data_IF_334489138958
#
_entry.id   IF_334489138958
#
_cell.length_a   1.000
_cell.length_b   1.000
_cell.length_c   1.000
_cell.angle_alpha   90.00
_cell.angle_beta   90.00
_cell.angle_gamma   90.00
#
_symmetry.space_group_name_H-M   'P 1'
#
loop_
_entity.id
_entity.type
_entity.pdbx_description
1 polymer ?
#
# COMPACT_ATOMS: atom_id res chain seq x y z
N UNK A 1 1.94 7.31 14.99
CA UNK A 1 0.26 7.37 14.62
C UNK A 1 -0.22 6.56 14.24
N UNK A 2 0.02 6.03 13.13
CA UNK A 2 -1.05 5.98 11.95
C UNK A 2 -1.11 4.17 11.74
N UNK A 3 0.57 3.66 12.38
CA UNK A 3 0.54 2.10 12.90
C UNK A 3 -0.20 2.00 14.06
N UNK A 4 -0.44 2.50 15.09
CA UNK A 4 -0.81 2.07 16.17
C UNK A 4 -2.96 2.26 15.92
N UNK A 5 -3.20 3.59 15.30
CA UNK A 5 -4.40 3.35 14.90
C UNK A 5 -5.17 2.40 14.17
N UNK A 6 -4.22 1.77 12.86
CA UNK A 6 -4.18 0.43 12.33
C UNK A 6 -4.40 -0.60 12.89
N UNK A 7 -3.87 -1.03 13.97
CA UNK A 7 -3.75 -1.56 15.07
C UNK A 7 -4.75 -2.06 15.72
N UNK A 8 -5.72 -0.98 16.58
CA UNK A 8 -6.66 -0.31 17.47
C UNK A 8 -8.13 -0.64 16.72
N UNK A 9 -8.16 -0.21 15.14
CA UNK A 9 -9.26 -0.32 14.22
C UNK A 9 -9.35 -1.92 13.38
N UNK A 10 -8.30 -2.62 13.52
CA UNK A 10 -8.36 -4.51 13.50
C UNK A 10 -8.32 -4.74 14.39
N UNK A 11 -8.30 -4.72 16.02
CA UNK A 11 -9.05 -5.39 17.02
C UNK A 11 -10.11 -5.07 16.86
N UNK A 12 -10.68 -3.55 16.85
CA UNK A 12 -12.21 -3.32 16.43
C UNK A 12 -12.86 -3.94 16.28
N UNK A 13 -12.44 -4.18 14.87
CA UNK A 13 -12.64 -4.97 13.64
C UNK A 13 -13.18 -6.62 13.71
N UNK A 14 -12.28 -7.24 14.83
CA UNK A 14 -11.74 -8.31 15.19
C UNK A 14 -13.38 -8.58 16.43
N UNK A 15 -13.20 -7.62 16.90
CA UNK A 15 -14.03 -7.80 18.39
C UNK A 15 -15.98 -7.78 17.63
N UNK A 16 -16.00 -6.75 16.63
CA UNK A 16 -16.82 -6.93 15.82
C UNK A 16 -17.48 -7.92 15.15
N UNK A 17 -16.34 -8.94 14.63
CA UNK A 17 -16.47 -10.03 14.11
C UNK A 17 -17.19 -10.93 14.84
N UNK A 18 -16.42 -11.29 16.42
CA UNK A 18 -16.93 -12.33 17.41
C UNK A 18 -18.30 -12.02 17.74
N UNK A 19 -18.82 -10.70 17.82
CA UNK A 19 -19.61 -10.01 18.40
C UNK A 19 -21.10 -10.53 17.25
N UNK A 20 -20.58 -10.05 16.34
CA UNK A 20 -21.64 -10.03 15.06
C UNK A 20 -21.88 -12.34 15.11
N UNK A 21 -21.20 -12.83 14.94
CA UNK A 21 -21.27 -14.30 14.56
C UNK A 21 -21.81 -14.68 15.95
N UNK A 22 -21.20 -14.43 17.25
CA UNK A 22 -22.00 -14.73 18.29
C UNK A 22 -23.84 -14.00 18.49
N UNK A 23 -24.15 -13.29 17.63
CA UNK A 23 -25.38 -12.98 17.62
C UNK A 23 -26.25 -13.38 16.36
N UNK A 24 -25.47 -14.38 15.49
CA UNK A 24 -26.26 -14.49 14.16
C UNK A 24 -27.17 -15.77 14.77
N UNK A 25 -28.56 -15.60 15.11
CA UNK A 25 -29.45 -16.27 14.94
C UNK A 25 -29.98 -16.99 13.54
N UNK A 26 -29.91 -18.35 13.47
CA UNK A 26 -30.40 -18.50 12.04
C UNK A 26 -31.44 -18.03 11.85
N UNK A 27 -31.84 -16.62 11.21
CA UNK A 27 -33.25 -16.27 10.79
C UNK A 27 -33.38 -16.21 9.30
N UNK A 28 -32.39 -15.99 8.63
CA UNK A 28 -32.51 -15.73 6.91
C UNK A 28 -31.64 -16.40 5.71
N UNK A 29 -32.65 -17.36 5.86
CA UNK A 29 -32.50 -18.69 4.50
C UNK A 29 -33.74 -19.13 3.89
N UNK A 30 -34.78 -18.30 4.33
CA UNK A 30 -36.02 -18.98 3.93
C UNK A 30 -36.62 -17.91 2.62
N UNK A 31 -36.04 -18.17 1.48
CA UNK A 31 -36.19 -17.37 0.07
C UNK A 31 -35.55 -18.42 -1.07
N UNK A 32 -36.12 -19.14 -2.04
CA UNK A 32 -36.01 -19.39 -2.83
C UNK A 32 -35.57 -18.54 -4.23
N UNK A 33 -34.34 -19.01 -5.07
CA UNK A 33 -33.74 -17.98 -6.19
C UNK A 33 -34.74 -17.96 -7.29
N UNK A 34 -34.32 -16.65 -7.97
CA UNK A 34 -35.41 -16.48 -8.76
C UNK A 34 -34.94 -17.32 -10.21
N UNK A 35 -33.87 -18.10 -10.27
CA UNK A 35 -33.83 -18.99 -11.34
C UNK A 35 -34.76 -20.54 -10.88
N UNK A 36 -35.08 -21.00 -9.88
CA UNK A 36 -36.10 -21.77 -8.83
C UNK A 36 -37.38 -21.52 -9.25
N UNK A 37 -37.60 -20.54 -9.31
CA UNK A 37 -39.22 -19.77 -9.82
C UNK A 37 -39.10 -19.97 -11.37
N UNK A 38 -38.46 -20.04 -12.35
CA UNK A 38 -38.25 -19.90 -14.20
C UNK A 38 -38.49 -21.37 -13.89
N UNK A 39 -38.09 -22.27 -13.63
CA UNK A 39 -37.99 -23.49 -13.60
C UNK A 39 -39.56 -24.44 -13.37
N UNK A 40 -40.38 -23.86 -12.37
CA UNK A 40 -41.27 -24.33 -12.36
C UNK A 40 -42.46 -24.12 -13.38
N UNK A 41 -42.18 -23.08 -14.14
CA UNK A 41 -43.22 -22.75 -14.84
C UNK A 41 -43.19 -24.03 -15.82
N UNK A 42 -44.41 -24.14 -15.79
CA UNK A 42 -45.41 -25.37 -16.62
C UNK A 42 -45.08 -25.48 -18.39
N UNK A 43 -44.42 -26.77 -19.04
CA UNK A 43 -44.06 -26.89 -19.91
C UNK A 43 -45.50 -26.95 -20.50
N UNK A 44 -45.58 -26.22 -21.91
CA UNK A 44 -47.23 -26.35 -22.42
C UNK A 44 -47.32 -27.50 -23.19
N UNK A 45 -46.25 -28.33 -23.79
CA UNK A 45 -46.84 -29.91 -24.20
C UNK A 45 -47.20 -30.86 -23.15
N UNK A 46 -46.83 -30.69 -22.10
CA UNK A 46 -48.18 -31.56 -20.96
C UNK A 46 -49.28 -30.79 -20.50
N UNK A 47 -49.52 -29.69 -20.87
CA UNK A 47 -51.01 -29.18 -20.38
C UNK A 47 -52.18 -29.70 -21.09
N UNK A 48 -51.91 -30.80 -21.88
CA UNK A 48 -53.42 -31.58 -22.81
C UNK A 48 -53.95 -32.92 -22.13
N UNK A 49 -53.11 -33.47 -20.83
CA UNK A 49 -53.33 -34.71 -20.21
C UNK A 49 -54.42 -34.22 -19.07
N UNK A 50 -55.36 -35.12 -18.72
CA UNK A 50 -56.83 -35.27 -18.13
C UNK A 50 -56.33 -34.30 -16.93
N UNK A 51 -56.66 -33.33 -16.03
CA UNK A 51 -56.02 -32.38 -15.02
C UNK A 51 -55.79 -33.08 -13.40
N UNK A 52 -54.64 -34.02 -13.37
CA UNK A 52 -54.24 -34.47 -12.07
C UNK A 52 -54.57 -33.41 -11.00
N UNK A 53 -54.51 -33.68 -10.08
CA UNK A 53 -54.38 -32.41 -8.84
C UNK A 53 -53.05 -31.91 -9.08
N UNK A 54 -53.14 -30.37 -9.23
CA UNK A 54 -51.70 -30.32 -8.89
C UNK A 54 -51.26 -29.99 -7.61
N UNK A 55 -49.84 -29.68 -7.64
CA UNK A 55 -48.54 -30.15 -6.55
C UNK A 55 -49.58 -29.24 -5.21
N UNK A 56 -49.69 -28.12 -6.05
CA UNK A 56 -50.52 -26.79 -4.89
C UNK A 56 -51.90 -27.88 -4.20
N UNK A 57 -53.00 -28.60 -4.89
CA UNK A 57 -53.83 -29.07 -4.89
C UNK A 57 -53.63 -30.35 -3.55
N UNK A 58 -52.68 -30.85 -3.79
CA UNK A 58 -52.68 -32.20 -3.21
C UNK A 58 -52.04 -31.64 -1.35
N UNK A 59 -51.07 -30.66 -1.88
CA UNK A 59 -50.65 -30.26 -0.15
C UNK A 59 -51.89 -29.47 0.30
N UNK A 60 -52.83 -28.50 -0.20
CA UNK A 60 -53.72 -28.25 0.50
C UNK A 60 -55.13 -29.01 1.26
N UNK A 61 -55.23 -30.33 -0.20
CA UNK A 61 -56.42 -31.52 0.32
C UNK A 61 -55.35 -32.18 1.63
N UNK A 62 -53.85 -32.18 1.32
CA UNK A 62 -53.48 -32.80 3.20
C UNK A 62 -53.44 -31.79 3.82
N UNK A 63 -53.23 -30.41 3.95
CA UNK A 63 -53.46 -29.65 4.91
C UNK A 63 -54.91 -30.06 5.55
N UNK A 64 -55.96 -30.18 4.83
CA UNK A 64 -57.39 -29.74 5.06
C UNK A 64 -57.63 -31.23 5.83
N UNK A 65 -56.93 -32.42 5.52
CA UNK A 65 -57.28 -33.63 6.17
C UNK A 65 -56.86 -33.57 7.32
N UNK A 66 -55.27 -32.92 7.46
CA UNK A 66 -54.76 -32.88 8.41
C UNK A 66 -55.13 -31.84 9.71
N UNK A 67 -56.29 -30.98 9.19
CA UNK A 67 -56.67 -29.59 10.29
C UNK A 67 -58.34 -30.31 10.24
N UNK A 68 -58.83 -30.77 9.65
CA UNK A 68 -60.25 -31.29 9.80
C UNK A 68 -60.78 -32.87 10.91
N UNK A 69 -59.60 -33.29 11.29
CA UNK A 69 -59.91 -34.07 12.28
C UNK A 69 -60.39 -33.03 12.99
N UNK A 70 -61.53 -33.89 14.46
CA UNK A 70 -61.75 -33.13 15.54
C UNK A 70 -60.24 -33.05 16.77
N UNK A 71 -59.50 -32.06 16.62
CA UNK A 71 -57.98 -31.63 17.14
C UNK A 71 -58.97 -31.89 18.67
N UNK A 72 -58.61 -32.91 19.51
CA UNK A 72 -59.47 -33.02 20.95
C UNK A 72 -58.97 -31.88 21.46
N UNK A 73 -59.33 -31.50 22.18
CA UNK A 73 -58.94 -29.42 22.73
C UNK A 73 -58.64 -30.50 24.02
N UNK A 74 -56.91 -30.76 24.27
CA UNK A 74 -56.18 -30.49 25.17
C UNK A 74 -56.32 -29.47 26.37
N UNK A 75 -57.02 -29.89 27.33
CA UNK A 75 -56.99 -28.41 28.49
C UNK A 75 -56.03 -28.44 28.60
N UNK A 76 -55.32 -26.99 28.08
CA UNK A 76 -53.90 -26.98 28.43
C UNK A 76 -53.76 -26.79 30.08
N UNK A 77 -52.56 -27.36 30.26
CA UNK A 77 -52.28 -27.85 31.25
C UNK A 77 -52.21 -26.65 31.95
N UNK A 78 -52.07 -26.50 33.39
CA UNK A 78 -52.34 -25.09 34.08
C UNK A 78 -50.77 -24.91 34.32
N UNK A 79 -50.93 -23.49 34.04
CA UNK A 79 -49.46 -22.58 33.53
C UNK A 79 -48.68 -22.89 35.09
N UNK A 80 -47.45 -23.68 34.48
CA UNK A 80 -46.34 -24.49 35.53
C UNK A 80 -45.70 -23.04 35.99
N UNK A 81 -45.63 -22.57 37.15
CA UNK A 81 -45.06 -21.72 37.55
C UNK A 81 -43.78 -21.78 36.66
N UNK A 82 -43.26 -20.60 36.42
CA UNK A 82 -41.32 -20.85 35.96
C UNK A 82 -41.02 -20.74 36.89
N UNK A 83 -40.30 -22.28 37.21
CA UNK A 83 -39.12 -22.37 37.68
C UNK A 83 -37.73 -22.24 37.04
N UNK A 84 -37.42 -21.09 38.13
CA UNK A 84 -35.45 -20.92 37.70
C UNK A 84 -34.95 -21.51 37.77
N UNK A 85 -34.19 -22.13 36.00
CA UNK A 85 -33.38 -22.97 36.09
C UNK A 85 -32.35 -23.18 37.03
N UNK A 86 -32.03 -24.77 37.60
CA UNK A 86 -30.78 -24.01 38.75
C UNK A 86 -29.60 -23.28 38.20
N UNK A 87 -29.51 -22.56 39.23
CA UNK A 87 -27.85 -22.05 38.60
C UNK A 87 -26.62 -22.86 38.25
N UNK A 88 -26.50 -23.79 38.79
CA UNK A 88 -25.52 -24.71 38.07
C UNK A 88 -25.86 -24.94 36.63
N UNK A 89 -27.49 -25.13 36.41
CA UNK A 89 -27.57 -25.36 35.12
C UNK A 89 -28.02 -24.28 33.84
N UNK A 90 -27.37 -22.87 34.25
CA UNK A 90 -27.22 -21.30 33.86
C UNK A 90 -26.03 -21.28 33.69
N UNK A 91 -24.72 -21.82 34.42
CA UNK A 91 -23.53 -21.90 34.21
C UNK A 91 -22.98 -22.48 32.86
N UNK A 92 -21.88 -22.50 32.60
CA UNK A 92 -21.61 -22.57 31.50
C UNK A 92 -21.14 -24.04 31.34
N UNK A 93 -22.29 -24.74 30.45
CA UNK A 93 -22.15 -25.98 29.79
C UNK A 93 -20.86 -26.31 29.91
N UNK A 94 -20.41 -28.09 30.17
CA UNK A 94 -19.09 -28.43 29.72
C UNK A 94 -19.14 -28.30 28.18
N UNK A 95 -19.92 -28.53 27.16
CA UNK A 95 -20.13 -28.55 25.66
C UNK A 95 -19.46 -27.44 25.22
N UNK A 96 -20.28 -25.58 25.83
CA UNK A 96 -19.62 -24.68 25.86
C UNK A 96 -18.46 -24.35 25.94
N UNK A 97 -17.60 -24.87 27.38
CA UNK A 97 -16.27 -25.09 27.52
C UNK A 97 -15.57 -25.36 26.87
N UNK A 98 -15.54 -26.56 26.22
CA UNK A 98 -15.03 -27.36 25.00
C UNK A 98 -15.23 -26.32 23.66
N UNK A 99 -15.92 -26.12 23.14
CA UNK A 99 -15.85 -25.15 22.13
C UNK A 99 -15.61 -24.06 22.29
N UNK A 100 -15.58 -23.28 23.33
CA UNK A 100 -15.20 -22.08 23.08
C UNK A 100 -13.49 -22.33 23.34
N UNK A 101 -13.00 -23.24 23.92
CA UNK A 101 -11.41 -23.66 24.46
C UNK A 101 -10.81 -24.00 23.04
N UNK A 102 -11.47 -25.14 21.93
CA UNK A 102 -10.81 -25.26 21.25
C UNK A 102 -10.93 -24.18 19.70
N UNK A 103 -12.09 -23.25 20.09
CA UNK A 103 -12.39 -22.05 18.81
C UNK A 103 -11.02 -21.58 19.20
N UNK A 104 -10.66 -20.99 20.73
CA UNK A 104 -9.98 -19.69 21.18
C UNK A 104 -9.11 -20.24 20.52
N UNK A 105 -8.22 -21.92 21.05
CA UNK A 105 -7.10 -22.08 20.75
C UNK A 105 -6.87 -22.25 19.14
N UNK A 106 -7.72 -22.88 18.17
CA UNK A 106 -7.58 -22.63 16.85
C UNK A 106 -7.24 -21.38 16.33
N UNK A 107 -8.02 -20.74 16.86
CA UNK A 107 -8.16 -19.10 16.53
C UNK A 107 -6.68 -18.44 17.47
N UNK A 108 -6.22 -18.97 18.03
CA UNK A 108 -5.10 -18.08 18.89
C UNK A 108 -3.75 -19.06 17.46
N UNK A 109 -3.77 -19.76 17.34
CA UNK A 109 -2.91 -20.67 16.61
C UNK A 109 -2.83 -20.50 15.06
N UNK A 110 -3.83 -19.90 14.29
CA UNK A 110 -3.74 -19.69 13.45
C UNK A 110 -3.85 -18.01 13.02
N UNK A 111 -3.91 -17.68 14.31
CA UNK A 111 -3.57 -15.95 14.24
C UNK A 111 -2.14 -16.07 14.52
N UNK A 112 -1.59 -16.47 15.23
CA UNK A 112 0.35 -16.95 15.56
C UNK A 112 0.64 -17.09 13.97
N UNK A 113 0.29 -18.26 13.37
CA UNK A 113 0.73 -18.22 12.05
C UNK A 113 0.69 -17.38 11.10
N UNK A 114 -0.49 -16.64 11.14
CA UNK A 114 -1.14 -15.52 9.98
C UNK A 114 0.25 -14.09 9.91
N UNK A 115 0.14 -13.80 11.72
CA UNK A 115 1.35 -12.74 12.01
C UNK A 115 2.72 -13.53 11.84
N UNK A 116 3.30 -14.36 11.83
CA UNK A 116 4.33 -15.23 11.49
C UNK A 116 4.24 -15.11 9.80
N UNK A 117 3.55 -15.16 9.26
CA UNK A 117 3.66 -15.18 8.09
C UNK A 117 3.95 -13.82 6.91
N UNK A 118 2.82 -12.78 7.77
CA UNK A 118 3.49 -11.60 7.53
C UNK A 118 4.25 -10.82 7.97
N UNK A 119 5.09 -11.28 9.17
CA UNK A 119 6.25 -11.01 9.42
C UNK A 119 7.37 -11.32 8.39
N UNK A 120 7.23 -13.07 7.97
CA UNK A 120 8.00 -13.19 6.96
C UNK A 120 8.35 -12.20 5.42
N UNK A 121 6.97 -11.67 5.13
CA UNK A 121 7.06 -10.93 4.30
C UNK A 121 7.34 -9.13 4.61
N UNK A 122 7.86 -8.83 5.76
CA UNK A 122 7.55 -7.89 6.42
C UNK A 122 9.42 -7.62 5.91
N UNK A 123 10.31 -6.55 5.06
CA UNK A 123 11.33 -6.35 5.07
C UNK A 123 12.04 -6.40 6.56
N UNK A 124 12.68 -7.30 6.91
CA UNK A 124 13.88 -7.53 8.00
C UNK A 124 15.60 -7.19 7.84
N UNK A 125 16.06 -6.11 8.27
CA UNK A 125 17.31 -5.97 8.13
C UNK A 125 18.02 -5.68 6.18
N UNK A 126 17.07 -4.92 5.80
CA UNK A 126 17.31 -4.30 4.33
C UNK A 126 18.99 -3.80 4.61
N UNK A 127 19.87 -4.42 3.84
CA UNK A 127 20.97 -3.57 3.42
C UNK A 127 21.29 -3.59 1.81
N UNK A 128 21.94 -2.40 1.59
CA UNK A 128 22.05 -1.68 0.23
C UNK A 128 20.63 -0.99 0.28
N UNK A 129 19.98 -0.83 -0.80
CA UNK A 129 19.11 0.32 -1.65
C UNK A 129 17.90 0.39 -0.45
N UNK A 130 17.50 1.22 -0.06
CA UNK A 130 16.72 1.29 1.25
C UNK A 130 17.68 1.43 2.85
N UNK A 131 18.63 1.22 2.77
CA UNK A 131 19.19 1.79 3.87
C UNK A 131 20.14 3.03 3.72
N UNK A 132 21.02 3.55 4.56
CA UNK A 132 22.70 4.21 4.92
C UNK A 132 24.00 3.43 3.96
N UNK A 133 23.81 4.25 2.71
CA UNK A 133 24.98 3.68 2.10
C UNK A 133 26.31 4.35 1.97
N UNK A 134 27.15 3.77 2.67
CA UNK A 134 28.91 4.80 2.45
C UNK A 134 29.38 4.46 1.45
N UNK A 135 29.16 5.99 0.71
CA UNK A 135 29.80 5.98 -1.06
C UNK A 135 30.79 6.36 -0.93
N UNK A 136 31.69 7.31 -0.29
CA UNK A 136 33.22 7.39 -0.04
C UNK A 136 33.80 8.37 0.60
N UNK A 137 34.98 8.69 -0.07
CA UNK A 137 35.37 10.17 0.66
C UNK A 137 35.33 11.42 -0.30
N UNK A 138 34.55 12.41 0.14
CA UNK A 138 34.29 13.40 -1.26
C UNK A 138 35.58 14.05 -1.97
N UNK A 139 36.67 13.67 -1.77
CA UNK A 139 37.89 14.47 -2.58
C UNK A 139 38.11 13.29 -3.80
N UNK A 140 37.90 12.03 -3.49
CA UNK A 140 38.08 11.00 -4.47
C UNK A 140 36.73 11.08 -5.26
N UNK A 141 35.22 11.42 -4.82
CA UNK A 141 34.33 11.30 -5.67
C UNK A 141 34.03 12.70 -6.28
N UNK A 142 34.49 13.85 -5.86
CA UNK A 142 34.87 14.64 -7.02
C UNK A 142 35.92 14.43 -8.08
N UNK A 143 36.38 14.02 -7.69
CA UNK A 143 38.02 14.08 -8.88
C UNK A 143 37.23 12.88 -9.72
N UNK A 144 36.26 11.60 -9.19
CA UNK A 144 35.80 10.80 -10.07
C UNK A 144 34.66 11.37 -10.97
N UNK A 145 33.53 12.14 -10.24
CA UNK A 145 32.64 12.80 -10.97
C UNK A 145 33.29 13.78 -12.23
N UNK A 146 34.03 14.57 -11.83
CA UNK A 146 34.97 15.59 -13.13
C UNK A 146 35.49 14.41 -13.89
N UNK A 147 35.95 13.16 -13.69
CA UNK A 147 36.92 12.57 -14.65
C UNK A 147 35.46 11.79 -15.58
N UNK A 148 33.91 11.58 -15.29
CA UNK A 148 32.92 11.44 -15.88
C UNK A 148 32.49 12.73 -16.34
N UNK A 149 32.96 13.54 -16.47
CA UNK A 149 32.32 14.70 -17.36
C UNK A 149 30.94 15.36 -15.97
N UNK A 150 30.92 15.09 -15.19
CA UNK A 150 30.08 15.66 -14.05
C UNK A 150 29.04 14.73 -13.73
N UNK A 151 29.21 13.55 -14.14
CA UNK A 151 27.81 12.74 -13.66
C UNK A 151 29.07 11.25 -12.93
N UNK A 152 28.38 11.08 -11.89
CA UNK A 152 29.05 9.95 -10.98
C UNK A 152 27.54 8.53 -11.24
N UNK A 153 27.35 7.97 -11.58
CA UNK A 153 27.11 7.03 -11.24
C UNK A 153 27.13 5.72 -9.90
N UNK A 154 26.55 5.77 -9.02
CA UNK A 154 26.52 4.75 -7.84
C UNK A 154 25.50 3.78 -7.93
N UNK A 155 25.15 2.44 -8.12
CA UNK A 155 24.25 1.42 -8.95
C UNK A 155 23.73 0.90 -7.35
N UNK A 156 24.77 0.93 -6.22
CA UNK A 156 24.40 0.36 -5.06
C UNK A 156 23.26 1.53 -4.40
N UNK A 157 23.01 2.27 -4.82
CA UNK A 157 22.03 3.17 -4.53
C UNK A 157 21.14 3.43 -5.17
N UNK A 158 20.99 3.05 -6.73
CA UNK A 158 20.86 3.70 -7.93
C UNK A 158 20.83 5.18 -8.19
N UNK A 159 21.45 5.67 -7.90
CA UNK A 159 21.94 7.22 -7.66
C UNK A 159 22.93 8.03 -8.70
N UNK A 160 22.51 9.15 -9.02
CA UNK A 160 23.75 9.78 -9.52
C UNK A 160 24.23 10.85 -8.93
N UNK A 161 25.42 10.95 -8.80
CA UNK A 161 26.21 11.67 -7.91
C UNK A 161 26.87 12.26 -9.13
N UNK A 162 26.14 13.85 -8.54
CA UNK A 162 26.55 15.05 -9.43
C UNK A 162 27.55 16.63 -8.32
N UNK A 163 27.97 16.86 -9.06
CA UNK A 163 28.75 18.46 -8.18
C UNK A 163 27.73 19.72 -8.07
N UNK A 164 27.74 20.02 -6.92
CA UNK A 164 27.26 21.02 -6.40
C UNK A 164 27.56 22.32 -6.15
N UNK A 165 27.41 23.93 -6.72
CA UNK A 165 29.05 24.74 -6.85
C UNK A 165 27.99 25.34 -5.72
N UNK A 166 29.62 25.90 -5.22
CA UNK A 166 29.50 26.37 -3.70
C UNK A 166 28.79 27.87 -3.85
N UNK A 167 28.77 28.62 -4.81
CA UNK A 167 27.90 30.27 -5.43
C UNK A 167 26.46 29.75 -5.10
N UNK A 168 26.22 28.71 -5.17
CA UNK A 168 24.54 28.32 -5.26
C UNK A 168 23.96 27.74 -4.10
N UNK A 169 24.89 27.52 -3.01
CA UNK A 169 24.60 26.67 -1.51
C UNK A 169 23.04 27.97 -0.81
N UNK A 170 23.59 28.85 -1.13
CA UNK A 170 22.30 30.05 -0.30
C UNK A 170 21.25 30.17 -0.84
N UNK A 171 21.27 29.79 -2.32
CA UNK A 171 19.75 29.73 -3.55
C UNK A 171 18.89 28.15 -2.71
N UNK A 172 19.98 27.20 -2.37
CA UNK A 172 19.98 25.67 -2.17
C UNK A 172 19.30 26.00 -0.59
N UNK A 173 19.87 26.76 0.58
CA UNK A 173 19.24 26.80 1.29
C UNK A 173 17.99 27.45 1.67
N UNK A 174 17.28 28.18 0.75
CA UNK A 174 15.96 28.85 0.60
C UNK A 174 14.89 27.96 -0.23
N UNK A 175 15.68 26.63 -0.88
CA UNK A 175 14.49 25.85 -2.04
C UNK A 175 14.48 24.59 -1.21
N UNK A 176 15.76 24.07 -0.83
CA UNK A 176 15.87 22.48 -0.21
C UNK A 176 15.95 22.13 1.21
N UNK A 177 15.31 20.97 1.43
CA UNK A 177 15.14 20.53 2.65
C UNK A 177 16.36 20.05 3.39
N UNK A 178 16.43 20.62 4.62
CA UNK A 178 17.47 20.14 5.40
C UNK A 178 18.53 18.66 5.09
N UNK A 179 17.83 17.80 5.09
CA UNK A 179 18.49 16.57 4.72
C UNK A 179 18.82 16.50 3.91
N UNK A 180 18.92 17.35 2.76
CA UNK A 180 19.09 16.95 1.32
C UNK A 180 20.24 18.45 0.87
N UNK A 181 20.49 18.98 1.93
CA UNK A 181 21.29 20.48 1.67
C UNK A 181 22.89 20.11 2.21
N UNK A 182 22.78 19.29 2.93
CA UNK A 182 23.90 18.53 4.39
C UNK A 182 25.01 18.09 3.13
N UNK A 183 24.61 17.27 1.58
CA UNK A 183 25.77 17.15 0.76
C UNK A 183 26.30 18.39 0.14
N UNK A 184 25.31 19.50 -0.36
CA UNK A 184 25.22 20.81 -1.35
C UNK A 184 26.56 21.48 -0.56
N UNK A 185 25.57 21.70 0.57
CA UNK A 185 26.59 22.44 1.76
C UNK A 185 28.00 22.51 2.43
N UNK A 186 28.43 20.81 2.35
CA UNK A 186 29.71 20.81 2.82
C UNK A 186 30.98 21.60 2.14
N UNK A 187 30.76 21.94 0.60
CA UNK A 187 31.56 21.96 0.12
C UNK A 187 31.90 23.76 0.49
N UNK A 188 30.79 24.64 0.81
CA UNK A 188 31.33 25.43 1.48
C UNK A 188 31.63 25.82 3.26
N UNK A 189 31.18 24.60 3.23
CA UNK A 189 31.34 24.63 5.32
C UNK A 189 32.49 23.58 5.64
N UNK A 190 32.91 22.67 5.23
CA UNK A 190 34.27 22.05 5.13
C UNK A 190 35.58 22.26 4.05
N UNK A 191 35.11 23.51 3.31
CA UNK A 191 35.89 24.01 1.99
C UNK A 191 36.96 23.03 0.90
N UNK A 192 35.31 22.23 0.43
CA UNK A 192 36.03 21.59 -0.30
C UNK A 192 35.17 22.49 -2.06
N UNK A 193 35.74 22.24 -3.20
CA UNK A 193 35.69 22.66 -4.15
C UNK A 193 34.25 23.12 -4.58
N UNK A 194 33.58 21.88 -4.08
CA UNK A 194 31.99 22.13 -4.69
C UNK A 194 31.30 21.24 -3.70
N UNK A 195 30.43 21.27 -3.16
CA UNK A 195 29.32 20.23 -2.36
C UNK A 195 29.05 19.08 -3.81
N UNK A 196 27.88 18.41 -3.52
CA UNK A 196 27.40 17.46 -4.02
C UNK A 196 26.14 17.24 -3.66
N UNK A 197 25.27 16.27 -4.71
CA UNK A 197 24.13 15.82 -4.39
C UNK A 197 23.63 14.41 -5.06
N UNK A 198 22.61 13.39 -4.29
CA UNK A 198 22.79 12.67 -5.07
C UNK A 198 21.03 12.45 -5.08
N UNK A 199 20.84 12.45 -6.61
CA UNK A 199 19.86 12.40 -7.08
C UNK A 199 19.18 11.01 -7.55
N UNK A 200 17.98 10.52 -6.82
CA UNK A 200 17.60 9.00 -7.52
C UNK A 200 17.55 8.95 -8.82
N UNK A 201 17.72 8.13 -9.67
CA UNK A 201 17.67 8.00 -11.08
C UNK A 201 16.47 7.51 -11.61
N UNK A 202 15.19 7.19 -10.51
CA UNK A 202 13.99 7.35 -10.98
C UNK A 202 13.18 8.68 -11.65
N UNK A 203 12.94 8.59 -12.43
CA UNK A 203 12.14 9.47 -13.84
C UNK A 203 10.64 9.62 -12.17
N UNK A 204 10.32 11.20 -11.97
CA UNK A 204 9.38 11.56 -11.14
C UNK A 204 8.26 11.60 -11.84
N UNK A 205 8.12 11.34 -13.47
CA UNK A 205 6.76 11.30 -13.82
C UNK A 205 5.88 9.93 -13.72
N UNK A 206 7.00 8.82 -14.80
CA UNK A 206 6.41 7.15 -14.33
C UNK A 206 7.21 6.04 -13.87
N UNK A 207 8.88 6.81 -13.57
CA UNK A 207 9.77 5.92 -13.13
C UNK A 207 10.52 5.06 -13.70
N UNK A 208 10.90 5.43 -14.78
CA UNK A 208 12.00 5.33 -15.68
C UNK A 208 13.30 5.45 -14.83
N UNK A 209 14.41 4.73 -15.72
CA UNK A 209 15.95 5.45 -15.11
C UNK A 209 15.98 6.48 -16.15
N UNK A 210 16.57 7.89 -15.45
CA UNK A 210 16.93 8.65 -16.00
C UNK A 210 18.22 8.69 -16.85
N UNK A 211 19.00 8.99 -17.86
CA UNK A 211 20.34 8.70 -18.18
C UNK A 211 20.80 10.20 -18.08
N UNK A 212 22.11 10.24 -17.95
CA UNK A 212 22.94 11.94 -18.08
C UNK A 212 22.91 12.08 -19.91
N UNK A 213 22.90 13.02 -20.39
CA UNK A 213 23.33 13.57 -21.06
C UNK A 213 25.30 14.31 -21.51
N UNK A 214 25.67 13.40 -21.95
CA UNK A 214 26.98 14.36 -21.95
C UNK A 214 26.92 16.03 -22.82
N UNK A 215 26.65 15.99 -23.89
CA UNK A 215 26.24 17.00 -24.85
C UNK A 215 25.23 18.60 -24.07
N UNK A 216 24.26 18.04 -23.57
CA UNK A 216 23.31 19.31 -22.85
C UNK A 216 23.89 19.30 -21.55
N UNK A 217 24.68 18.63 -20.61
CA UNK A 217 25.26 18.21 -19.86
C UNK A 217 23.73 18.30 -18.44
N UNK A 218 22.42 17.75 -19.09
CA UNK A 218 21.45 17.35 -18.24
C UNK A 218 20.95 15.95 -17.95
N UNK A 219 20.05 15.48 -17.43
CA UNK A 219 19.74 14.15 -17.06
C UNK A 219 18.17 14.07 -18.30
N UNK A 220 17.92 13.62 -18.86
CA UNK A 220 17.18 13.37 -19.85
C UNK A 220 16.25 12.26 -20.02
N UNK A 221 15.22 12.04 -19.81
CA UNK A 221 14.50 10.70 -19.29
C UNK A 221 13.60 10.39 -21.39
N UNK A 222 14.48 8.94 -22.09
CA UNK A 222 13.93 9.04 -23.08
C UNK A 222 12.48 8.34 -23.03
N UNK A 223 11.62 8.27 -21.94
CA UNK A 223 10.51 7.41 -21.77
C UNK A 223 9.15 8.45 -22.90
N UNK A 224 9.42 10.07 -22.41
CA UNK A 224 8.64 11.00 -22.41
C UNK A 224 9.16 12.14 -22.73
N UNK A 225 10.50 12.55 -22.77
CA UNK A 225 11.27 13.66 -22.95
C UNK A 225 11.24 14.41 -21.48
N UNK A 226 11.04 14.03 -20.49
CA UNK A 226 11.58 14.79 -18.78
C UNK A 226 13.13 14.83 -19.07
N UNK A 227 13.46 16.51 -19.04
CA UNK A 227 14.16 17.11 -18.55
C UNK A 227 14.56 17.48 -17.44
N UNK A 228 15.80 17.53 -17.00
CA UNK A 228 16.61 18.34 -15.56
C UNK A 228 17.93 18.44 -15.83
N UNK A 229 18.45 19.47 -14.94
CA UNK A 229 19.76 20.09 -15.03
C UNK A 229 20.82 18.93 -14.47
N UNK A 230 21.61 19.79 -14.16
CA UNK A 230 22.80 18.64 -13.53
C UNK A 230 22.62 18.57 -11.97
N UNK A 231 21.59 19.42 -11.57
CA UNK A 231 21.26 18.71 -9.98
C UNK A 231 20.02 18.42 -10.15
N UNK A 232 19.06 17.99 -11.12
CA UNK A 232 18.18 17.71 -10.93
C UNK A 232 17.02 18.19 -11.00
N UNK A 233 16.81 19.63 -10.97
CA UNK A 233 15.54 20.24 -11.24
C UNK A 233 15.45 20.69 -12.40
N UNK A 234 13.79 20.43 -12.66
CA UNK A 234 13.05 20.19 -14.10
C UNK A 234 13.39 21.25 -15.00
N UNK A 235 13.59 21.43 -16.18
CA UNK A 235 13.72 21.76 -17.18
C UNK A 235 12.60 21.72 -18.16
N UNK A 236 12.22 20.42 -18.64
CA UNK A 236 11.07 20.65 -19.63
C UNK A 236 10.56 19.37 -19.31
N UNK A 237 9.42 18.74 -20.70
CA UNK A 237 8.89 17.90 -20.59
C UNK A 237 7.90 17.22 -19.69
N UNK A 238 6.89 16.56 -19.04
CA UNK A 238 6.10 15.87 -18.34
C UNK A 238 5.76 15.68 -17.36
N UNK A 239 6.88 15.36 -16.89
CA UNK A 239 7.26 15.50 -14.98
C UNK A 239 6.73 16.30 -13.99
N UNK A 240 6.07 15.99 -13.44
CA UNK A 240 5.61 17.11 -12.52
C UNK A 240 6.50 17.73 -11.55
N UNK A 241 7.46 17.64 -11.29
CA UNK A 241 8.51 17.86 -10.68
C UNK A 241 10.45 17.75 -11.28
N UNK A 242 11.06 18.08 -10.56
CA UNK A 242 12.16 17.71 -10.31
C UNK A 242 12.79 16.25 -9.60
N UNK A 243 14.03 15.77 -10.38
CA UNK A 243 14.63 14.16 -9.89
C UNK A 243 14.76 14.15 -8.59
N UNK A 244 13.93 13.21 -7.46
CA UNK A 244 13.69 13.04 -6.34
C UNK A 244 15.70 12.87 -6.26
N UNK A 245 15.74 13.45 -4.59
CA UNK A 245 17.02 13.31 -3.92
C UNK A 245 16.79 12.16 -2.84
N UNK A 246 18.12 11.88 -2.72
CA UNK A 246 18.38 10.84 -1.37
C UNK A 246 19.04 12.28 0.20
N UNK A 247 18.39 11.51 1.10
CA UNK A 247 18.93 12.43 2.39
C UNK A 247 20.80 11.86 2.62
N UNK A 248 21.13 13.06 2.82
CA UNK A 248 23.14 13.14 3.00
C UNK A 248 23.46 13.26 4.34
N UNK A 249 24.26 12.90 4.64
CA UNK A 249 25.33 13.48 5.86
C UNK A 249 26.71 12.70 5.45
N UNK A 250 27.44 14.22 5.74
CA UNK A 250 28.86 13.99 5.88
C UNK A 250 29.33 13.55 7.12
N UNK A 251 30.66 13.21 7.14
CA UNK A 251 30.95 13.17 8.38
C UNK A 251 32.91 12.78 7.92
N UNK A 252 33.81 13.40 8.93
CA UNK A 252 35.15 13.70 8.72
C UNK A 252 35.69 13.37 7.15
N UNK A 253 34.90 14.07 5.91
CA UNK A 253 34.67 14.17 5.20
C UNK A 253 34.46 12.72 4.06
N UNK A 254 33.45 12.16 4.60
CA UNK A 254 33.11 10.97 4.05
C UNK A 254 31.43 11.06 3.89
N UNK A 255 31.15 10.43 2.42
CA UNK A 255 29.63 10.81 2.31
C UNK A 255 29.06 9.64 2.44
N UNK A 256 27.59 9.61 3.23
CA UNK A 256 27.02 8.60 3.44
C UNK A 256 25.50 9.04 2.92
N UNK A 257 24.42 8.43 1.91
CA UNK A 257 23.42 8.61 1.81
C UNK A 257 22.00 7.74 2.55
N UNK A 258 21.64 8.31 3.03
CA UNK A 258 20.07 7.13 3.20
C UNK A 258 19.38 6.91 1.74
N UNK A 259 19.17 6.45 1.56
CA UNK A 259 18.18 5.47 0.56
C UNK A 259 17.08 5.34 0.70
N UNK A 260 16.81 5.12 2.11
CA UNK A 260 15.30 4.74 2.91
C UNK A 260 14.79 6.26 2.75
N UNK A 261 15.61 7.25 2.78
CA UNK A 261 14.87 8.56 3.32
C UNK A 261 15.04 9.37 1.66
N UNK A 262 13.65 8.86 0.78
CA UNK A 262 13.51 10.17 -0.42
C UNK A 262 13.10 11.09 -0.11
N UNK A 263 13.62 12.44 -0.32
CA UNK A 263 12.97 13.99 -0.53
C UNK A 263 12.31 13.56 -2.11
N UNK A 264 11.21 14.36 -2.26
CA UNK A 264 10.67 14.87 -2.96
C UNK A 264 11.41 15.53 -3.96
N UNK A 265 11.94 15.58 -5.27
CA UNK A 265 12.51 16.89 -5.84
C UNK A 265 11.36 18.15 -6.02
N UNK A 266 12.10 19.18 -6.05
CA UNK A 266 12.00 20.31 -6.10
C UNK A 266 10.83 20.92 -7.24
N UNK A 267 9.63 21.71 -6.89
CA UNK A 267 8.54 21.99 -7.52
C UNK A 267 9.24 23.18 -9.00
N UNK A 268 8.10 23.02 -9.95
CA UNK A 268 8.67 23.14 -11.68
C UNK A 268 9.13 24.99 -11.20
N UNK A 269 9.88 25.64 -12.04
CA UNK A 269 10.55 26.67 -11.94
C UNK A 269 11.82 26.83 -10.91
N UNK A 270 12.06 25.90 -10.09
CA UNK A 270 13.29 25.92 -9.33
C UNK A 270 14.58 25.81 -10.10
N UNK A 271 15.33 26.65 -10.06
CA UNK A 271 16.72 27.13 -10.73
C UNK A 271 17.64 27.65 -9.48
N UNK A 272 18.64 26.89 -8.57
CA UNK A 272 19.18 27.38 -7.80
C UNK A 272 20.55 27.60 -8.25
N UNK A 273 21.15 26.77 -9.37
CA UNK A 273 22.07 26.71 -10.12
C UNK A 273 22.42 27.83 -11.33
N UNK A 274 21.34 28.24 -12.05
CA UNK A 274 21.22 28.72 -12.91
C UNK A 274 21.75 28.42 -14.40
N UNK A 275 21.71 27.36 -14.37
CA UNK A 275 22.39 26.16 -15.39
C UNK A 275 21.61 25.93 -16.20
N UNK A 276 22.04 26.32 -17.46
CA UNK A 276 21.10 26.18 -18.77
C UNK A 276 21.56 25.02 -19.29
N UNK A 277 20.99 24.29 -20.85
CA UNK A 277 21.79 23.68 -21.14
C UNK A 277 23.03 23.82 -22.46
N UNK A 278 23.77 23.35 -22.00
CA UNK A 278 25.36 23.71 -22.38
C UNK A 278 25.66 23.56 -23.74
N UNK A 279 24.68 22.45 -24.34
CA UNK A 279 24.77 21.57 -25.48
C UNK A 279 23.73 20.97 -26.51
N UNK A 280 23.73 20.48 -27.27
CA UNK A 280 22.15 19.57 -27.88
C UNK A 280 21.68 18.65 -27.27
N UNK A 281 20.09 18.89 -26.51
CA UNK A 281 19.98 17.22 -26.01
C UNK A 281 20.08 16.21 -26.87
N UNK A 282 20.51 15.34 -25.99
CA UNK A 282 20.66 13.68 -26.69
C UNK A 282 19.42 13.11 -27.10
N UNK A 283 18.13 13.10 -26.18
CA UNK A 283 17.41 13.20 -26.75
C UNK A 283 16.11 14.01 -27.70
N UNK A 284 16.33 14.51 -29.15
CA UNK A 284 15.99 15.39 -29.74
C UNK A 284 14.48 15.91 -29.16
N UNK A 285 14.83 17.47 -29.41
CA UNK A 285 13.67 18.35 -28.90
C UNK A 285 12.08 17.55 -28.89
N UNK A 286 11.89 17.27 -27.53
CA UNK A 286 10.27 16.91 -27.71
C UNK A 286 9.22 18.11 -27.79
N UNK A 287 9.23 19.45 -28.41
CA UNK A 287 9.16 20.02 -28.60
C UNK A 287 7.22 19.56 -29.91
N UNK A 288 6.41 19.21 -29.45
CA UNK A 288 5.57 18.88 -30.54
C UNK A 288 4.70 18.07 -29.87
N UNK A 289 3.97 18.40 -28.29
CA UNK A 289 2.69 18.14 -28.18
C UNK A 289 2.27 19.39 -27.52
#
# INVERSE_FOLDING_TARGET
MAVAIAIVVLAALAVALLVGASKRRDRSAAGLSREARSRDRANPVLAAADAAPTGRQVEQAAVVARRGGEVAVVESAPPVLFVAPDPQALGVSRRQFFNRSIVGMMGLGLSGFGGASLAFLWPQGVSGFGSKIKVGNLIELLTEIKANNGFLYKPEGRMWITAYPNGSVEKARAQYSSVELAGMAVGVEAGFESGVVALYQKCPHLGCRVPNCVSSQWFECPCHGSQYNRVGEKRGGPAPRGMDRFAMSVTDGVLTVDTGTIVQGPPIGTNTTGQEAEGPNCIGDAGGH
#
